data_IF_811562499557
#
_entry.id   IF_811562499557
#
_cell.length_a   1.000
_cell.length_b   1.000
_cell.length_c   1.000
_cell.angle_alpha   90.00
_cell.angle_beta   90.00
_cell.angle_gamma   90.00
#
_symmetry.space_group_name_H-M   'P 1'
#
loop_
_entity.id
_entity.type
_entity.pdbx_description
1 polymer ?
#
# COMPACT_ATOMS: atom_id res chain seq x y z
N UNK A 1 23.55 0.87 2.28
CA UNK A 1 23.82 -0.19 3.05
C UNK A 1 24.14 -1.48 2.51
N UNK A 2 23.35 -1.52 1.63
CA UNK A 2 23.62 -3.14 0.69
C UNK A 2 25.01 -3.43 0.10
N UNK A 3 25.69 -2.14 -0.37
CA UNK A 3 26.96 -2.09 -1.17
C UNK A 3 27.98 -2.16 -0.11
N UNK A 4 27.42 -1.60 0.98
CA UNK A 4 28.77 -1.95 1.98
C UNK A 4 28.61 -3.20 2.88
N UNK A 5 27.53 -3.49 3.07
CA UNK A 5 27.70 -4.72 3.81
C UNK A 5 26.94 -4.55 4.82
N UNK A 6 26.33 -3.36 5.11
CA UNK A 6 25.90 -3.08 6.40
C UNK A 6 24.39 -3.00 6.99
N UNK A 7 23.99 -3.64 8.02
CA UNK A 7 22.81 -3.86 8.34
C UNK A 7 21.86 -2.91 8.65
N UNK A 8 20.25 -2.63 7.61
CA UNK A 8 19.69 -1.90 7.76
C UNK A 8 18.30 -2.80 7.88
N UNK A 9 17.07 -1.32 8.49
CA UNK A 9 16.04 -2.22 9.24
C UNK A 9 14.87 -2.08 8.08
N UNK A 10 15.10 -1.88 6.43
CA UNK A 10 13.94 -1.38 5.69
C UNK A 10 14.26 -2.83 4.69
N UNK A 11 13.53 -2.80 3.92
CA UNK A 11 13.23 -3.90 2.56
C UNK A 11 14.83 -3.32 1.34
N UNK A 12 14.87 -4.55 0.76
CA UNK A 12 16.15 -4.15 0.10
C UNK A 12 15.71 -3.37 -1.16
N UNK A 13 17.04 -2.26 -2.04
CA UNK A 13 17.03 -1.06 -2.75
C UNK A 13 15.87 -1.33 -4.20
N UNK A 14 16.16 -2.81 -4.45
CA UNK A 14 15.07 -3.22 -5.47
C UNK A 14 13.59 -3.39 -5.24
N UNK A 15 13.34 -3.89 -3.66
CA UNK A 15 12.13 -3.79 -3.47
C UNK A 15 11.23 -2.35 -2.94
N UNK A 16 12.64 -1.39 -3.04
CA UNK A 16 11.58 -0.33 -2.34
C UNK A 16 12.09 0.48 -3.41
N UNK A 17 12.49 0.19 -4.29
CA UNK A 17 12.14 1.09 -5.60
C UNK A 17 11.06 0.10 -6.56
N UNK A 18 10.83 -0.95 -6.36
CA UNK A 18 9.69 -1.57 -7.17
C UNK A 18 8.15 -0.89 -6.46
N UNK A 19 8.09 -1.05 -5.14
CA UNK A 19 7.16 -0.54 -4.02
C UNK A 19 6.86 1.08 -4.47
N UNK A 20 7.99 2.32 -4.31
CA UNK A 20 7.91 3.14 -4.68
C UNK A 20 6.86 3.01 -5.79
N UNK A 21 6.90 2.37 -7.00
CA UNK A 21 6.37 3.14 -8.12
C UNK A 21 5.02 2.57 -8.41
N UNK A 22 3.50 2.86 -7.97
CA UNK A 22 2.55 2.59 -7.92
C UNK A 22 2.17 2.06 -9.27
N UNK A 23 2.97 2.50 -10.40
CA UNK A 23 2.40 1.66 -11.85
C UNK A 23 3.12 0.28 -12.08
N UNK A 24 4.31 0.64 -11.38
CA UNK A 24 5.43 -1.02 -11.45
C UNK A 24 4.84 -2.24 -10.63
N UNK A 25 4.41 -1.75 -9.38
CA UNK A 25 4.13 -2.98 -8.12
C UNK A 25 2.61 -3.46 -8.79
N UNK A 26 1.17 -2.44 -9.54
CA UNK A 26 0.32 -2.97 -9.88
C UNK A 26 0.10 -3.60 -10.97
N UNK A 27 1.58 -3.61 -11.72
CA UNK A 27 1.22 -4.12 -13.16
C UNK A 27 1.90 -5.44 -12.70
N UNK A 28 2.68 -5.56 -12.16
CA UNK A 28 3.04 -6.58 -11.76
C UNK A 28 2.46 -7.44 -10.60
N UNK A 29 1.84 -7.15 -10.13
CA UNK A 29 0.84 -7.81 -8.92
C UNK A 29 -0.44 -8.21 -10.34
N UNK A 30 -0.62 -7.76 -11.01
CA UNK A 30 -2.05 -7.87 -12.20
C UNK A 30 -1.62 -9.58 -12.91
N UNK A 31 -0.25 -8.81 -13.20
CA UNK A 31 0.01 -9.96 -14.37
C UNK A 31 0.35 -11.40 -13.27
N UNK A 32 0.51 -11.01 -11.68
CA UNK A 32 0.59 -12.67 -10.89
C UNK A 32 -0.64 -12.59 -10.42
N UNK A 33 -1.47 -12.69 -10.78
CA UNK A 33 -2.95 -12.86 -10.23
C UNK A 33 -3.10 -12.17 -8.65
N UNK A 34 -2.32 -11.18 -8.17
CA UNK A 34 -2.43 -10.71 -7.50
C UNK A 34 -3.47 -9.06 -7.28
N UNK A 35 -4.56 -9.14 -6.29
CA UNK A 35 -5.92 -8.35 -6.83
C UNK A 35 -5.03 -6.81 -6.69
N UNK A 36 -5.22 -5.91 -8.05
CA UNK A 36 -4.78 -4.02 -7.73
C UNK A 36 -5.23 -3.87 -8.46
N UNK A 37 -6.05 -2.63 -8.23
CA UNK A 37 -6.48 -1.58 -9.57
C UNK A 37 -5.56 -1.51 -10.86
N UNK A 38 -6.52 -1.72 -11.90
CA UNK A 38 -5.87 -1.20 -13.24
C UNK A 38 -5.21 -0.16 -13.44
N UNK A 39 -4.32 0.05 -13.70
CA UNK A 39 -3.63 1.11 -13.57
C UNK A 39 -3.17 1.94 -15.19
N UNK A 40 -2.85 2.70 -15.56
CA UNK A 40 -2.82 3.35 -16.54
C UNK A 40 -1.38 4.32 -16.55
N UNK A 41 -0.55 4.33 -17.32
CA UNK A 41 0.49 5.56 -17.34
C UNK A 41 0.07 6.32 -18.42
N UNK A 42 0.26 7.52 -18.72
CA UNK A 42 0.55 8.89 -19.86
C UNK A 42 1.44 9.09 -19.44
N UNK A 43 2.07 9.19 -21.13
CA UNK A 43 3.89 9.70 -21.25
C UNK A 43 3.85 11.16 -21.42
N UNK A 44 4.77 11.65 -21.05
CA UNK A 44 5.06 13.25 -21.73
C UNK A 44 5.21 13.39 -22.84
N UNK A 45 5.04 12.20 -23.75
CA UNK A 45 4.77 12.42 -25.13
C UNK A 45 3.16 12.57 -25.66
N UNK A 46 2.32 12.78 -24.79
CA UNK A 46 0.80 12.38 -25.07
C UNK A 46 0.02 11.08 -25.38
N UNK A 47 1.07 10.19 -25.01
CA UNK A 47 0.51 8.81 -25.12
C UNK A 47 0.33 8.08 -23.93
N UNK A 48 -1.00 6.90 -23.98
CA UNK A 48 -0.59 6.11 -23.56
C UNK A 48 0.00 4.79 -23.30
N UNK A 49 0.78 4.68 -22.16
CA UNK A 49 1.38 3.15 -22.17
C UNK A 49 0.26 2.28 -21.84
N UNK A 50 0.62 0.83 -22.39
CA UNK A 50 -0.73 -0.12 -22.23
C UNK A 50 -2.17 0.27 -22.90
N UNK A 51 -2.38 0.99 -23.21
CA UNK A 51 -3.67 1.00 -23.61
C UNK A 51 -4.42 2.26 -22.48
N UNK A 52 -5.39 2.96 -22.59
CA UNK A 52 -6.44 3.70 -21.97
C UNK A 52 -7.42 2.91 -21.14
N UNK A 53 -7.90 4.27 -20.01
CA UNK A 53 -8.75 3.59 -19.14
C UNK A 53 -10.45 4.32 -20.54
N UNK A 54 -11.34 3.07 -20.47
CA UNK A 54 -12.41 2.74 -20.89
C UNK A 54 -13.38 4.19 -20.55
N UNK A 55 -13.96 4.79 -21.87
CA UNK A 55 -14.92 6.16 -21.20
C UNK A 55 -16.14 5.55 -19.93
N UNK A 56 -16.52 6.27 -18.87
CA UNK A 56 -17.49 6.00 -17.89
C UNK A 56 -16.67 4.94 -17.20
N UNK A 57 -15.04 4.57 -17.25
CA UNK A 57 -14.58 4.03 -15.88
C UNK A 57 -14.45 5.01 -15.13
N UNK A 58 -14.63 5.12 -13.35
CA UNK A 58 -14.37 5.99 -12.45
C UNK A 58 -12.91 5.44 -12.24
N UNK A 59 -12.09 6.78 -11.88
CA UNK A 59 -10.58 6.95 -12.04
C UNK A 59 -10.53 7.82 -10.61
N UNK A 60 -8.63 7.37 -10.47
CA UNK A 60 -7.66 8.41 -9.48
C UNK A 60 -6.73 8.41 -9.83
N UNK A 61 -6.76 10.10 -10.28
CA UNK A 61 -5.13 10.12 -10.97
C UNK A 61 -4.36 10.48 -9.45
N UNK A 62 -3.09 10.02 -9.67
CA UNK A 62 -2.36 9.99 -8.34
C UNK A 62 -1.12 10.20 -8.78
N UNK A 63 0.23 10.92 -8.05
CA UNK A 63 1.37 10.97 -8.58
C UNK A 63 1.57 9.20 -8.08
N UNK A 64 2.97 8.94 -9.25
CA UNK A 64 3.19 7.76 -9.25
C UNK A 64 4.08 6.96 -8.79
N UNK A 65 4.90 8.06 -7.82
CA UNK A 65 6.12 7.35 -6.82
C UNK A 65 6.14 8.67 -5.28
N UNK A 66 5.24 9.45 -5.26
CA UNK A 66 4.51 9.65 -3.82
C UNK A 66 4.18 8.98 -2.97
N UNK A 67 4.43 9.42 -1.51
CA UNK A 67 4.18 8.64 -0.66
C UNK A 67 3.11 9.74 0.73
N UNK A 68 2.87 8.77 1.67
CA UNK A 68 1.90 10.01 2.75
C UNK A 68 0.78 10.85 1.94
N UNK A 69 -0.05 10.41 0.89
CA UNK A 69 -1.19 10.57 0.16
C UNK A 69 -0.67 12.37 -0.14
N UNK A 70 0.17 12.39 -0.29
CA UNK A 70 1.12 13.65 -1.00
C UNK A 70 0.22 13.84 -3.03
N UNK A 71 -0.33 14.89 -2.54
CA UNK A 71 -1.31 15.12 -4.22
C UNK A 71 -2.39 14.76 -4.56
N UNK A 72 -2.70 13.31 -3.25
CA UNK A 72 -4.11 12.93 -3.20
C UNK A 72 -5.10 13.71 -3.02
N UNK A 73 -6.42 14.25 -3.36
CA UNK A 73 -7.31 14.61 -2.72
C UNK A 73 -8.68 14.09 -3.78
N UNK A 74 -9.60 13.90 -3.31
CA UNK A 74 -11.03 13.42 -3.62
C UNK A 74 -11.34 14.51 -5.18
N UNK A 75 -10.56 15.43 -5.49
CA UNK A 75 -10.81 16.29 -6.85
C UNK A 75 -10.41 15.27 -7.88
N UNK A 76 -9.20 14.92 -7.02
CA UNK A 76 -8.59 13.58 -8.49
C UNK A 76 -9.34 12.37 -8.39
N UNK A 77 -10.65 11.97 -8.29
CA UNK A 77 -11.41 11.07 -8.84
C UNK A 77 -12.11 11.73 -9.56
N UNK A 78 -11.80 10.93 -10.99
CA UNK A 78 -12.82 11.29 -11.84
C UNK A 78 -13.75 10.56 -13.20
N UNK A 79 -14.33 10.33 -13.67
CA UNK A 79 -15.09 9.90 -14.42
C UNK A 79 -14.42 10.11 -16.09
N UNK A 80 -13.65 9.24 -16.66
CA UNK A 80 -13.10 9.29 -17.95
C UNK A 80 -14.17 9.62 -19.00
N UNK A 81 -13.72 10.68 -20.12
CA UNK A 81 -14.70 10.93 -20.64
C UNK A 81 -13.86 11.19 -21.65
N UNK A 82 -14.36 11.47 -23.45
CA UNK A 82 -13.40 11.09 -24.76
C UNK A 82 -12.47 13.07 -24.47
N UNK A 83 -13.42 13.89 -23.63
CA UNK A 83 -12.45 15.14 -23.56
C UNK A 83 -11.85 15.02 -21.94
N UNK A 84 -11.52 13.86 -21.70
CA UNK A 84 -10.54 13.62 -20.37
C UNK A 84 -9.38 14.83 -20.94
N UNK A 85 -9.29 15.92 -20.08
CA UNK A 85 -8.14 16.75 -20.45
C UNK A 85 -6.70 16.19 -20.06
N UNK A 86 -5.80 15.83 -20.98
CA UNK A 86 -4.63 15.46 -20.81
C UNK A 86 -3.52 16.30 -19.84
N UNK A 87 -4.11 17.38 -19.38
CA UNK A 87 -3.24 19.07 -18.83
C UNK A 87 -3.48 18.54 -17.62
N UNK A 88 -4.01 17.22 -17.41
CA UNK A 88 -3.72 16.28 -15.77
C UNK A 88 -3.07 15.68 -15.52
N UNK A 89 -1.98 14.83 -17.50
CA UNK A 89 -1.94 13.87 -17.35
C UNK A 89 -0.14 14.33 -17.38
N UNK A 90 0.51 14.17 -16.14
CA UNK A 90 2.14 13.96 -16.74
C UNK A 90 2.73 13.18 -16.85
N UNK A 91 4.19 12.89 -17.18
CA UNK A 91 4.81 10.90 -16.57
C UNK A 91 4.77 10.88 -15.26
N UNK A 92 4.66 12.07 -14.37
CA UNK A 92 4.70 11.59 -12.94
C UNK A 92 3.50 11.40 -12.25
N UNK A 93 2.43 11.13 -12.97
CA UNK A 93 1.07 10.99 -12.40
C UNK A 93 0.64 9.73 -13.24
N UNK A 94 -0.07 8.40 -12.20
CA UNK A 94 -0.72 7.03 -12.85
C UNK A 94 -2.22 7.22 -13.24
N UNK A 95 -3.01 7.14 -13.77
CA UNK A 95 -4.61 6.82 -14.12
C UNK A 95 -5.21 5.56 -13.81
N UNK A 96 -5.65 5.44 -11.90
CA UNK A 96 -5.83 4.05 -11.22
C UNK A 96 -7.16 4.06 -11.49
N UNK A 97 -7.99 2.61 -11.78
CA UNK A 97 -9.22 2.29 -11.57
C UNK A 97 -9.69 2.69 -10.08
N UNK A 98 -10.48 3.31 -9.59
CA UNK A 98 -10.97 4.06 -8.02
C UNK A 98 -12.07 2.55 -7.71
N UNK A 99 -11.22 2.00 -6.83
CA UNK A 99 -12.21 1.10 -6.17
C UNK A 99 -13.13 1.42 -5.40
N UNK A 100 -14.19 1.68 -5.02
CA UNK A 100 -15.43 1.80 -4.42
C UNK A 100 -15.25 0.77 -2.96
N UNK A 101 -15.14 1.23 -1.96
CA UNK A 101 -15.36 0.55 -0.77
C UNK A 101 -14.62 1.56 0.33
N UNK A 102 -14.00 0.55 1.47
CA UNK A 102 -13.48 1.17 2.41
C UNK A 102 -11.67 0.76 2.33
N UNK A 103 -10.72 1.53 3.19
CA UNK A 103 -9.58 1.48 3.13
C UNK A 103 -8.90 0.41 4.52
N UNK A 104 -7.85 -0.31 4.10
CA UNK A 104 -7.42 -0.98 5.46
C UNK A 104 -6.26 -1.39 4.95
N UNK A 105 -5.29 -1.51 5.96
CA UNK A 105 -3.90 -1.47 6.26
C UNK A 105 -3.44 -2.47 7.05
N UNK A 106 -2.64 -3.53 6.31
CA UNK A 106 -1.74 -4.90 7.09
C UNK A 106 -0.61 -4.58 7.14
N UNK A 107 0.02 -4.77 8.37
CA UNK A 107 1.44 -4.78 8.93
C UNK A 107 2.09 -5.84 8.34
N UNK A 108 3.33 -6.13 8.53
CA UNK A 108 3.96 -7.43 8.25
C UNK A 108 5.45 -6.96 8.81
N UNK A 109 5.85 -8.03 9.75
CA UNK A 109 7.12 -8.38 9.70
C UNK A 109 7.64 -9.62 9.43
N UNK A 110 8.91 -9.71 9.10
CA UNK A 110 9.30 -10.88 8.61
C UNK A 110 11.02 -10.76 9.42
N UNK A 111 10.56 -12.14 10.23
CA UNK A 111 11.69 -12.51 11.32
C UNK A 111 12.83 -14.04 11.03
N UNK A 112 14.01 -13.65 10.25
CA UNK A 112 14.80 -14.82 9.80
C UNK A 112 13.81 -15.14 8.60
N UNK A 113 13.20 -16.78 8.09
CA UNK A 113 12.42 -17.09 6.91
C UNK A 113 10.86 -16.83 7.35
N UNK A 114 10.55 -16.64 8.74
CA UNK A 114 8.98 -16.56 8.97
C UNK A 114 8.43 -15.28 8.61
N UNK A 115 7.37 -14.75 7.86
CA UNK A 115 6.84 -14.20 7.83
C UNK A 115 5.23 -14.07 8.23
N UNK A 116 5.12 -13.05 9.62
CA UNK A 116 4.35 -12.69 10.59
C UNK A 116 2.85 -11.25 10.06
N UNK A 117 2.15 -11.68 9.47
CA UNK A 117 1.04 -10.90 8.73
C UNK A 117 -0.15 -10.70 10.08
N UNK A 118 0.01 -9.45 10.20
CA UNK A 118 -1.26 -9.27 11.33
C UNK A 118 -2.49 -9.11 10.62
N UNK A 119 -3.35 -9.02 11.29
CA UNK A 119 -4.93 -8.39 11.33
C UNK A 119 -5.23 -7.26 10.61
N UNK A 120 -6.01 -7.32 9.44
CA UNK A 120 -6.15 -6.00 9.14
C UNK A 120 -6.97 -4.83 9.72
N UNK A 121 -6.18 -3.76 9.89
CA UNK A 121 -7.02 -2.78 10.12
C UNK A 121 -7.26 -1.57 9.24
N UNK A 122 -8.62 -1.71 9.49
CA UNK A 122 -9.58 -0.67 8.32
C UNK A 122 -9.18 0.91 9.81
N UNK A 123 -9.54 2.42 8.20
CA UNK A 123 -9.32 3.04 8.46
C UNK A 123 -10.32 3.99 8.50
N UNK A 124 -10.74 4.41 9.32
CA UNK A 124 -11.78 5.91 9.79
C UNK A 124 -11.57 7.12 9.07
N UNK A 125 -11.97 6.86 7.75
CA UNK A 125 -11.69 7.87 7.10
C UNK A 125 -12.69 9.52 7.30
N UNK A 126 -13.69 9.60 8.12
CA UNK A 126 -14.30 10.29 8.99
C UNK A 126 -15.41 10.97 8.33
N UNK A 127 -16.03 10.21 7.31
CA UNK A 127 -16.62 10.33 6.02
C UNK A 127 -16.22 10.75 4.96
N UNK A 128 -14.91 10.86 4.50
CA UNK A 128 -13.93 11.12 3.39
C UNK A 128 -14.27 9.40 2.70
N UNK A 129 -14.17 9.46 1.39
CA UNK A 129 -14.23 8.90 0.46
C UNK A 129 -12.58 8.15 0.22
N UNK A 130 -11.23 8.75 0.57
CA UNK A 130 -10.53 8.23 0.55
C UNK A 130 -9.05 9.23 1.29
N UNK A 131 -8.02 8.31 1.72
CA UNK A 131 -7.46 9.37 3.05
C UNK A 131 -6.33 10.14 2.21
N UNK A 132 -7.00 10.99 2.11
CA UNK A 132 -6.08 12.20 1.41
C UNK A 132 -5.10 13.15 1.69
N UNK A 133 -4.33 14.16 1.27
CA UNK A 133 -2.96 14.71 1.98
C UNK A 133 -3.48 15.09 3.46
N UNK A 134 -4.58 16.62 3.00
CA UNK A 134 -4.75 16.91 4.25
C UNK A 134 -5.02 16.59 5.45
N UNK A 135 -5.86 15.59 5.53
CA UNK A 135 -6.59 14.11 6.41
C UNK A 135 -5.24 13.30 7.07
N UNK A 136 -4.11 13.20 6.47
CA UNK A 136 -3.07 12.30 6.20
C UNK A 136 -2.05 13.48 7.31
N UNK A 137 -1.65 14.74 6.88
CA UNK A 137 -0.92 15.88 7.24
C UNK A 137 -1.19 16.03 8.86
N UNK A 138 -2.71 15.92 9.18
CA UNK A 138 -3.34 16.66 10.37
C UNK A 138 -3.70 15.59 11.15
N UNK A 139 -3.41 14.15 11.00
CA UNK A 139 -3.62 12.71 11.34
C UNK A 139 -5.44 12.62 11.57
N UNK A 140 -6.22 13.19 10.62
CA UNK A 140 -7.60 13.31 10.66
C UNK A 140 -8.32 11.97 10.27
N UNK A 141 -7.87 10.67 10.84
CA UNK A 141 -8.54 9.35 10.84
C UNK A 141 -8.11 8.90 11.80
N UNK A 142 -9.05 7.42 12.18
CA UNK A 142 -8.92 6.59 12.79
C UNK A 142 -8.22 5.29 12.53
N UNK A 143 -8.39 4.84 13.80
CA UNK A 143 -8.11 2.92 13.51
C UNK A 143 -9.24 2.25 14.15
N UNK A 144 -9.07 0.71 13.37
CA UNK A 144 -10.51 0.06 13.98
C UNK A 144 -10.60 -1.29 13.72
N UNK A 145 -10.97 -2.21 14.36
CA UNK A 145 -10.56 -3.21 14.12
C UNK A 145 -11.62 -4.36 13.16
N UNK A 146 -11.12 -4.46 11.90
CA UNK A 146 -11.88 -5.36 10.82
C UNK A 146 -12.18 -6.61 11.22
N UNK A 147 -12.24 -7.56 12.00
CA UNK A 147 -12.33 -8.89 12.47
C UNK A 147 -13.99 -8.63 12.89
N UNK A 148 -14.42 -7.49 13.08
CA UNK A 148 -15.86 -7.51 14.02
C UNK A 148 -16.60 -7.00 12.56
N UNK A 149 -16.66 -6.22 11.31
CA UNK A 149 -17.14 -6.06 10.54
C UNK A 149 -16.78 -6.92 8.82
N UNK A 150 -16.01 -8.09 9.43
CA UNK A 150 -15.45 -8.92 8.01
C UNK A 150 -15.78 -10.36 8.45
N UNK A 151 -16.13 -11.25 7.37
CA UNK A 151 -16.18 -12.68 7.78
C UNK A 151 -14.92 -12.79 8.27
N UNK A 152 -14.55 -14.18 9.09
CA UNK A 152 -12.91 -14.46 8.96
C UNK A 152 -12.65 -15.11 7.80
N UNK A 153 -13.34 -15.44 7.36
CA UNK A 153 -12.87 -15.89 5.50
C UNK A 153 -12.62 -14.61 4.49
N UNK A 154 -12.90 -13.67 4.73
CA UNK A 154 -12.38 -12.05 3.86
C UNK A 154 -11.15 -11.95 4.39
N UNK A 155 -10.94 -11.62 6.03
CA UNK A 155 -10.06 -11.30 6.68
C UNK A 155 -8.69 -11.97 6.40
N UNK A 156 -8.91 -13.70 6.48
CA UNK A 156 -8.09 -14.84 5.69
C UNK A 156 -7.16 -14.36 4.45
N UNK A 157 -8.38 -13.70 3.38
CA UNK A 157 -8.30 -13.74 2.43
C UNK A 157 -7.23 -12.45 2.10
N UNK A 158 -7.40 -11.47 2.77
CA UNK A 158 -6.68 -10.15 2.66
C UNK A 158 -5.80 -10.52 3.47
N UNK A 159 -5.13 -11.04 4.71
CA UNK A 159 -3.83 -11.61 4.86
C UNK A 159 -3.23 -12.47 3.90
N UNK A 160 -3.83 -13.37 2.99
CA UNK A 160 -2.92 -13.62 2.40
C UNK A 160 -2.67 -13.54 1.03
N UNK A 161 -3.36 -12.60 0.60
CA UNK A 161 -3.05 -11.24 -0.29
C UNK A 161 -2.14 -10.71 -0.08
N UNK A 162 -1.67 -10.15 0.94
CA UNK A 162 -0.79 -9.41 2.16
C UNK A 162 0.61 -10.24 1.85
N UNK A 163 0.61 -11.71 2.24
CA UNK A 163 1.66 -12.00 2.25
C UNK A 163 2.24 -12.27 0.68
N UNK A 164 1.20 -12.74 0.01
CA UNK A 164 1.83 -12.73 -0.99
C UNK A 164 2.34 -11.61 -2.49
N UNK A 165 2.00 -10.32 -1.87
CA UNK A 165 2.50 -9.49 -2.19
C UNK A 165 3.84 -9.32 -1.76
N UNK A 166 4.28 -9.00 -0.50
CA UNK A 166 5.21 -8.62 0.22
C UNK A 166 6.04 -9.70 -0.45
N UNK A 167 6.05 -11.39 -0.56
CA UNK A 167 6.85 -12.13 -0.89
C UNK A 167 7.33 -11.81 -2.40
N UNK A 168 5.97 -11.49 -3.12
CA UNK A 168 6.29 -11.04 -4.40
C UNK A 168 7.27 -9.82 -4.85
N UNK A 169 6.96 -8.74 -4.08
CA UNK A 169 7.68 -7.52 -4.30
C UNK A 169 9.35 -7.99 -3.08
N UNK A 170 9.46 -9.30 -2.84
CA UNK A 170 10.80 -9.67 -1.99
C UNK A 170 11.14 -8.73 -0.95
N UNK A 171 10.35 -8.13 -0.25
CA UNK A 171 10.33 -6.83 1.12
C UNK A 171 10.36 -8.02 2.33
N UNK A 172 11.25 -7.50 3.07
CA UNK A 172 12.23 -7.94 4.24
C UNK A 172 11.48 -6.61 5.09
N UNK A 173 11.95 -7.59 6.48
CA UNK A 173 12.32 -7.02 7.71
C UNK A 173 10.91 -6.61 8.30
N UNK A 174 9.78 -5.28 7.85
CA UNK A 174 8.88 -5.12 8.29
C UNK A 174 8.23 -4.25 6.71
N UNK A 175 6.70 -4.17 6.90
CA UNK A 175 6.45 -3.47 5.63
C UNK A 175 5.08 -3.52 5.87
N UNK A 176 4.35 -3.09 4.87
CA UNK A 176 2.61 -2.61 4.92
C UNK A 176 2.07 -2.61 3.48
N UNK A 177 0.79 -3.43 3.87
CA UNK A 177 0.32 -3.30 2.36
C UNK A 177 -1.05 -2.98 2.13
N UNK A 178 -1.36 -2.28 1.83
CA UNK A 178 -2.83 -1.09 1.82
C UNK A 178 -3.85 -1.47 0.69
N UNK A 179 -5.01 -1.62 1.29
CA UNK A 179 -6.18 -2.24 0.72
C UNK A 179 -7.67 -1.46 0.51
N UNK A 180 -7.84 -1.37 -0.80
CA UNK A 180 -9.56 -1.09 -0.95
C UNK A 180 -10.27 -2.61 -1.09
N UNK A 181 -11.00 -2.37 -0.25
CA UNK A 181 -12.11 -3.57 -0.31
C UNK A 181 -13.61 -3.28 -0.36
N UNK A 182 -14.17 -3.82 -1.11
CA UNK A 182 -15.57 -3.25 -2.08
C UNK A 182 -16.53 -4.19 -0.83
N UNK A 183 -17.51 -3.95 -1.45
CA UNK A 183 -18.50 -3.74 -0.47
C UNK A 183 -18.92 -5.55 -0.62
N UNK A 184 -18.71 -6.30 -1.11
CA UNK A 184 -18.56 -7.95 -1.69
C UNK A 184 -17.52 -8.43 -0.93
N UNK A 185 -16.51 -7.65 -0.17
CA UNK A 185 -15.53 -8.24 0.53
C UNK A 185 -14.06 -8.45 -0.49
N UNK A 186 -13.99 -8.12 -1.83
CA UNK A 186 -13.25 -8.43 -2.58
C UNK A 186 -11.95 -7.13 -1.97
N UNK A 187 -10.60 -7.39 -1.91
CA UNK A 187 -9.64 -6.70 -1.69
C UNK A 187 -8.78 -6.41 -2.82
N UNK A 188 -8.33 -5.26 -3.22
CA UNK A 188 -7.45 -4.56 -3.90
C UNK A 188 -6.16 -3.91 -3.37
N UNK A 189 -5.28 -4.16 -3.97
CA UNK A 189 -3.68 -3.81 -3.16
C UNK A 189 -3.40 -2.17 -4.09
N UNK A 190 -3.74 -1.22 -3.52
CA UNK A 190 -3.17 0.47 -3.90
C UNK A 190 -2.20 1.10 -3.41
N UNK A 191 -1.79 0.62 -2.53
CA UNK A 191 -0.66 0.96 -1.83
C UNK A 191 0.51 -0.10 -1.38
N UNK A 192 1.78 0.48 -0.99
CA UNK A 192 2.95 -0.20 -0.76
C UNK A 192 3.91 0.37 0.05
N UNK A 193 4.24 0.07 1.75
CA UNK A 193 5.11 0.55 1.77
C UNK A 193 5.82 -0.25 2.69
N UNK A 194 7.52 -0.29 2.17
CA UNK A 194 8.94 -0.69 2.96
C UNK A 194 8.94 0.14 3.67
N UNK A 195 8.61 1.01 4.28
CA UNK A 195 9.43 2.10 5.49
C UNK A 195 7.72 2.63 6.03
N UNK A 196 6.84 1.84 6.05
CA UNK A 196 5.53 2.39 7.32
C UNK A 196 5.69 3.13 8.60
N UNK A 197 5.21 4.75 8.48
CA UNK A 197 5.13 4.66 9.82
C UNK A 197 4.77 4.50 10.82
N UNK A 198 5.64 4.01 11.99
CA UNK A 198 5.96 3.68 13.27
C UNK A 198 6.08 4.70 14.60
N UNK A 199 4.85 5.69 14.10
CA UNK A 199 4.47 6.73 15.05
C UNK A 199 3.53 6.49 16.15
N UNK A 200 3.15 7.07 17.38
CA UNK A 200 1.87 6.77 17.91
C UNK A 200 0.52 6.46 16.94
N UNK A 201 0.50 7.30 16.67
CA UNK A 201 -0.69 7.43 15.34
C UNK A 201 -0.09 6.28 14.04
N UNK A 202 -0.79 5.29 14.12
CA UNK A 202 0.11 4.43 12.86
C UNK A 202 -0.55 3.01 12.95
N UNK A 203 -0.90 1.98 12.14
CA UNK A 203 -1.28 1.17 12.25
C UNK A 203 -0.66 0.18 12.69
N UNK A 204 0.82 0.27 13.02
CA UNK A 204 2.07 -0.77 13.36
C UNK A 204 1.37 -0.65 14.86
N UNK A 205 1.62 0.77 15.52
CA UNK A 205 1.31 1.32 17.16
C UNK A 205 -0.31 0.17 17.17
N UNK A 206 -1.73 0.66 16.91
CA UNK A 206 -2.63 -0.04 16.77
C UNK A 206 -2.55 -1.22 16.78
N UNK A 207 -1.54 -2.33 15.96
CA UNK A 207 -1.73 -3.53 15.55
C UNK A 207 -1.10 -3.94 16.70
N UNK A 208 -0.07 -3.39 17.26
CA UNK A 208 0.97 -3.99 18.56
C UNK A 208 -0.14 -3.52 20.07
N UNK A 209 -0.61 -2.59 20.07
CA UNK A 209 -1.46 -2.23 21.02
C UNK A 209 -2.58 -3.65 21.38
N UNK A 210 -3.32 -3.87 20.13
CA UNK A 210 -4.16 -4.88 19.89
C UNK A 210 -4.06 -6.61 19.99
N UNK A 211 -2.83 -6.41 20.00
CA UNK A 211 -2.33 -7.92 20.97
C UNK A 211 -1.64 -8.27 21.92
N UNK A 212 -1.54 -6.71 22.77
CA UNK A 212 -1.00 -6.38 24.43
C UNK A 212 0.46 -6.15 24.29
N UNK A 213 0.71 -5.95 22.77
CA UNK A 213 2.06 -5.18 23.19
C UNK A 213 2.50 -4.13 23.78
N UNK A 214 3.63 -3.50 24.02
CA UNK A 214 3.70 -1.83 23.89
C UNK A 214 4.23 -1.80 23.12
N UNK A 215 3.98 0.09 22.95
CA UNK A 215 4.89 0.31 21.86
C UNK A 215 6.49 0.70 21.20
N UNK A 216 6.71 0.76 22.41
CA UNK A 216 8.23 0.40 22.18
C UNK A 216 9.11 -1.29 21.72
N UNK A 217 8.06 -2.23 21.71
CA UNK A 217 8.08 -3.34 20.79
C UNK A 217 8.05 -3.74 19.66
N UNK A 218 7.78 -2.18 18.85
CA UNK A 218 7.48 -2.43 17.12
C UNK A 218 9.14 -1.72 17.15
N UNK A 219 9.85 -1.59 17.58
CA UNK A 219 11.49 -1.23 17.67
C UNK A 219 12.12 -2.25 17.74
N UNK A 220 12.19 -2.88 19.23
CA UNK A 220 12.39 -4.26 19.43
C UNK A 220 12.57 -5.18 18.43
N UNK A 221 11.10 -5.47 17.32
CA UNK A 221 10.84 -6.14 16.59
C UNK A 221 11.90 -6.12 15.29
N UNK A 222 11.45 -4.44 14.73
CA UNK A 222 12.09 -4.28 13.85
C UNK A 222 13.42 -4.17 14.05
N UNK A 223 14.44 -4.51 14.69
CA UNK A 223 15.83 -4.36 15.30
C UNK A 223 16.07 -5.60 14.99
N UNK A 224 15.48 -6.36 15.72
CA UNK A 224 15.61 -8.09 15.81
C UNK A 224 15.48 -8.55 14.90
N UNK A 225 14.43 -8.12 13.87
CA UNK A 225 14.20 -8.98 12.45
C UNK A 225 15.86 -8.40 11.89
N UNK A 226 16.08 -7.33 11.82
CA UNK A 226 17.33 -6.71 10.71
C UNK A 226 18.82 -7.46 11.83
N UNK A 227 18.46 -7.93 12.74
CA UNK A 227 19.63 -8.29 13.55
C UNK A 227 19.72 -10.17 12.50
N UNK A 228 18.54 -10.88 12.84
CA UNK A 228 18.05 -12.06 11.85
C UNK A 228 18.21 -11.73 10.56
N UNK A 229 18.37 -11.04 10.12
CA UNK A 229 18.44 -11.11 8.43
C UNK A 229 20.00 -11.66 8.01
N UNK A 230 19.65 -12.48 7.33
CA UNK A 230 21.40 -13.42 6.88
C UNK A 230 22.35 -12.74 5.82
N UNK A 231 23.23 -12.70 6.21
CA UNK A 231 24.33 -12.21 5.35
C UNK A 231 24.31 -12.89 4.16
N UNK A 232 23.68 -11.13 2.98
CA UNK A 232 22.80 -11.50 1.78
C UNK A 232 24.48 -11.69 0.72
N UNK A 233 25.50 -11.14 1.14
CA UNK A 233 27.07 -11.29 0.42
C UNK A 233 27.66 -12.25 1.24
N UNK A 234 27.77 -13.26 0.92
CA UNK A 234 29.26 -13.82 0.91
C UNK A 234 29.71 -13.95 -0.55
#
# INVERSE_FOLDING_TARGET
CELLGLRYTTSPSLSCALARNKYYFSTLFNAQNVPAPKSWLYTDNGTWMNGSPENGTKVICKPTSESASQGISESKIITVSPELSTNLLGSRYIVQEYIEGFECEVPIFKVGNNIHVFPPIGIDLQGKSILDEDASEQNQYGFYKLDKCLSSEVVTTIQKTAERAFRLLKMDVYGRIDFRITQNGQPFIFDVSTTPYTTRHSSFAYAFEQLGFEYCDIYRAVISAALMRGKRFT
#
